data_IF_244555961700
#
_entry.id   IF_244555961700
#
_cell.length_a   1.000
_cell.length_b   1.000
_cell.length_c   1.000
_cell.angle_alpha   90.00
_cell.angle_beta   90.00
_cell.angle_gamma   90.00
#
_symmetry.space_group_name_H-M   'P 1'
#
loop_
_entity.id
_entity.type
_entity.pdbx_description
1 polymer ?
#
# COMPACT_ATOMS: atom_id res chain seq x y z
N UNK A 1 48.55 24.34 11.95
CA UNK A 1 47.66 23.23 12.59
C UNK A 1 45.92 23.52 12.19
N UNK A 2 45.32 23.28 11.05
CA UNK A 2 43.94 23.05 10.58
C UNK A 2 42.85 22.30 11.61
N UNK A 3 41.57 23.30 12.12
CA UNK A 3 40.99 22.72 12.73
C UNK A 3 39.91 21.95 12.33
N UNK A 4 40.39 20.44 12.00
CA UNK A 4 39.07 19.28 11.52
C UNK A 4 37.59 19.81 11.87
N UNK A 5 36.88 20.56 11.13
CA UNK A 5 35.38 20.82 11.65
C UNK A 5 34.71 19.58 11.17
N UNK A 6 34.32 18.15 12.55
CA UNK A 6 33.46 17.25 11.99
C UNK A 6 31.92 18.11 11.77
N UNK A 7 31.83 17.63 10.51
CA UNK A 7 30.29 18.33 10.17
C UNK A 7 29.33 17.32 10.37
N UNK A 8 28.56 17.50 11.53
CA UNK A 8 27.72 16.90 12.23
C UNK A 8 26.66 16.79 10.33
N UNK A 9 26.14 15.28 10.63
CA UNK A 9 25.58 14.95 9.13
C UNK A 9 24.39 15.73 9.65
N UNK A 10 23.49 16.56 8.68
CA UNK A 10 22.67 16.90 8.91
C UNK A 10 20.73 15.82 9.04
N UNK A 11 20.24 15.77 9.99
CA UNK A 11 19.43 14.84 10.44
C UNK A 11 18.83 14.95 8.71
N UNK A 12 19.02 13.65 8.47
CA UNK A 12 17.60 12.96 7.34
C UNK A 12 16.11 13.43 7.67
N UNK A 13 16.11 14.04 6.71
CA UNK A 13 15.25 14.77 6.65
C UNK A 13 13.68 13.60 6.71
N UNK A 14 13.21 13.84 7.27
CA UNK A 14 12.02 12.85 7.06
C UNK A 14 10.78 13.06 6.19
N UNK A 15 9.94 11.80 5.67
CA UNK A 15 9.04 12.12 4.95
C UNK A 15 7.97 13.20 5.22
N UNK A 16 7.05 14.12 4.70
CA UNK A 16 6.27 15.07 4.89
C UNK A 16 5.08 14.07 4.78
N UNK A 17 3.86 14.19 4.62
CA UNK A 17 2.62 13.58 4.69
C UNK A 17 1.85 14.35 5.00
N UNK A 18 0.82 14.78 3.71
CA UNK A 18 -0.39 15.27 3.91
C UNK A 18 -1.39 14.40 3.07
N UNK A 19 -2.65 14.60 3.83
CA UNK A 19 -3.95 14.08 3.21
C UNK A 19 -5.23 14.68 3.44
N UNK A 20 -6.16 14.44 2.72
CA UNK A 20 -7.31 15.35 1.93
C UNK A 20 -8.43 14.60 2.01
N UNK A 21 -9.25 14.20 2.59
CA UNK A 21 -9.82 13.10 3.23
C UNK A 21 -11.87 13.72 2.53
N UNK A 22 -11.79 13.52 1.28
CA UNK A 22 -12.85 13.36 0.46
C UNK A 22 -14.37 12.26 0.91
N UNK A 23 -15.41 12.76 0.67
CA UNK A 23 -16.57 11.91 0.44
C UNK A 23 -15.95 10.08 -0.32
N UNK A 24 -15.45 10.16 -1.23
CA UNK A 24 -15.09 9.12 -1.69
C UNK A 24 -13.99 8.57 -1.99
N UNK A 25 -12.89 9.42 -1.98
CA UNK A 25 -11.09 9.47 -2.07
C UNK A 25 -10.71 9.98 -1.26
N UNK A 26 -9.53 9.56 -0.65
CA UNK A 26 -8.76 10.40 0.11
C UNK A 26 -7.12 10.40 -0.69
N UNK A 27 -7.13 11.77 -0.71
CA UNK A 27 -5.76 12.07 -1.84
C UNK A 27 -4.74 12.34 -0.79
N UNK A 28 -3.77 11.58 -1.38
CA UNK A 28 -2.02 11.85 -0.38
C UNK A 28 -1.13 12.35 -1.20
N UNK A 29 -0.37 13.22 -0.46
CA UNK A 29 1.14 13.61 -0.98
C UNK A 29 2.13 13.82 -0.25
N UNK A 30 2.87 13.03 -0.80
CA UNK A 30 4.08 12.70 0.15
C UNK A 30 5.43 13.77 -0.53
N UNK A 31 6.10 14.65 0.47
CA UNK A 31 7.59 15.49 0.05
C UNK A 31 8.60 14.17 0.80
N UNK A 32 9.43 13.26 -0.31
CA UNK A 32 10.11 13.19 -0.01
C UNK A 32 11.57 13.40 0.58
N UNK A 33 12.36 12.99 1.47
CA UNK A 33 13.63 13.78 1.78
C UNK A 33 14.35 14.90 1.46
N UNK A 34 14.57 14.42 -0.20
CA UNK A 34 15.17 14.51 -1.01
C UNK A 34 14.41 15.53 -1.71
N UNK A 35 13.26 16.29 -1.52
CA UNK A 35 12.17 17.41 -2.30
C UNK A 35 11.41 16.99 -3.16
N UNK A 36 11.67 15.64 -3.71
CA UNK A 36 10.41 14.55 -4.49
C UNK A 36 9.66 14.54 -3.99
N UNK A 37 8.35 14.95 -4.92
CA UNK A 37 6.78 14.81 -4.38
C UNK A 37 6.29 13.60 -5.03
N UNK A 38 5.48 12.95 -4.48
CA UNK A 38 4.30 11.73 -4.83
C UNK A 38 2.73 11.79 -4.34
N UNK A 39 2.16 11.08 -5.23
CA UNK A 39 0.82 11.59 -4.89
C UNK A 39 0.18 9.89 -5.05
N UNK A 40 -1.12 9.36 -4.05
CA UNK A 40 -1.55 8.80 -4.34
C UNK A 40 -3.43 8.93 -3.86
N UNK A 41 -3.92 8.37 -4.78
CA UNK A 41 -5.66 8.44 -4.26
C UNK A 41 -5.86 7.11 -3.69
N UNK A 42 -6.49 7.33 -2.77
CA UNK A 42 -6.99 5.70 -2.06
C UNK A 42 -9.13 5.96 -2.31
N UNK A 43 -9.57 4.88 -2.33
CA UNK A 43 -11.14 5.06 -1.10
C UNK A 43 -11.36 5.86 -0.10
N UNK A 44 -11.98 6.22 0.05
CA UNK A 44 -11.96 6.98 1.69
C UNK A 44 -12.51 5.96 2.60
N UNK A 45 -12.24 4.78 2.39
CA UNK A 45 -12.83 3.86 3.33
C UNK A 45 -11.46 2.85 3.17
N UNK A 46 -10.50 3.16 2.84
CA UNK A 46 -8.94 3.00 2.99
C UNK A 46 -9.00 1.51 2.18
N UNK A 47 -9.53 0.86 0.95
CA UNK A 47 -9.43 0.13 0.70
C UNK A 47 -9.41 0.25 -0.71
N UNK A 48 -8.21 -0.49 -1.90
CA UNK A 48 -7.96 -0.68 -2.96
C UNK A 48 -8.78 -1.36 -4.14
N UNK A 49 -9.11 -1.36 -5.15
CA UNK A 49 -9.88 -2.03 -6.22
C UNK A 49 -8.78 -3.04 -7.24
N UNK A 50 -8.61 -4.06 -7.22
CA UNK A 50 -8.04 -4.77 -7.71
C UNK A 50 -8.83 -5.86 -8.84
N UNK A 51 -8.45 -5.91 -10.00
CA UNK A 51 -9.21 -6.84 -11.18
C UNK A 51 -8.29 -8.38 -10.91
N UNK A 52 -8.80 -9.62 -11.00
CA UNK A 52 -8.00 -11.24 -10.63
C UNK A 52 -8.74 -11.43 -11.12
N UNK A 53 -7.69 -13.31 -11.55
CA UNK A 53 -8.35 -14.45 -11.97
C UNK A 53 -8.49 -15.30 -10.63
N UNK A 54 -9.06 -15.63 -9.85
CA UNK A 54 -9.14 -16.72 -9.04
C UNK A 54 -8.82 -17.80 -9.18
N UNK A 55 -7.84 -18.74 -8.23
CA UNK A 55 -7.87 -20.01 -8.85
C UNK A 55 -7.75 -20.63 -7.21
N UNK A 56 -8.52 -21.18 -6.99
CA UNK A 56 -8.56 -21.67 -5.29
C UNK A 56 -8.60 -20.81 -4.37
N UNK A 57 -7.08 -20.85 -3.78
CA UNK A 57 -6.53 -19.98 -2.69
C UNK A 57 -5.78 -18.45 -3.35
N UNK A 58 -5.78 -18.91 -5.01
CA UNK A 58 -4.58 -17.57 -5.61
C UNK A 58 -5.78 -16.70 -6.22
N UNK A 59 -5.25 -15.65 -6.07
CA UNK A 59 -5.58 -14.57 -6.70
C UNK A 59 -4.54 -13.65 -7.76
N UNK A 60 -4.59 -14.02 -9.11
CA UNK A 60 -3.94 -13.67 -10.06
C UNK A 60 -4.44 -12.11 -10.61
N UNK A 61 -3.01 -11.31 -10.04
CA UNK A 61 -3.73 -10.03 -9.96
C UNK A 61 -3.29 -9.82 -12.11
N UNK A 62 -4.04 -8.60 -12.27
CA UNK A 62 -4.01 -8.39 -13.62
C UNK A 62 -2.82 -6.73 -13.53
N UNK A 63 -3.09 -6.65 -12.50
CA UNK A 63 -1.56 -5.36 -12.17
C UNK A 63 -0.81 -5.66 -11.10
N UNK A 64 0.25 -5.67 -10.97
CA UNK A 64 0.73 -6.01 -9.76
C UNK A 64 0.66 -5.17 -8.30
N UNK A 65 0.33 -4.85 -7.56
CA UNK A 65 0.83 -4.89 -6.43
C UNK A 65 2.07 -3.58 -6.02
N UNK A 66 1.96 -2.58 -5.90
CA UNK A 66 3.37 -2.08 -5.45
C UNK A 66 4.29 -2.97 -4.83
N UNK A 67 5.56 -2.84 -4.91
CA UNK A 67 6.64 -3.33 -4.20
C UNK A 67 6.56 -2.91 -2.63
N UNK A 68 6.15 -3.35 -1.49
CA UNK A 68 5.41 -3.12 -0.12
C UNK A 68 6.00 -4.17 0.58
N UNK A 69 6.25 -5.22 0.26
CA UNK A 69 6.79 -5.76 1.05
C UNK A 69 5.78 -6.58 2.20
N UNK A 70 5.77 -6.84 3.61
CA UNK A 70 4.60 -7.42 4.50
C UNK A 70 3.55 -6.84 4.67
N UNK A 71 3.43 -5.51 4.26
CA UNK A 71 1.88 -4.77 4.57
C UNK A 71 1.17 -5.15 3.79
N UNK A 72 1.08 -5.66 2.46
CA UNK A 72 0.06 -6.12 2.25
C UNK A 72 -0.56 -7.31 3.15
N UNK A 73 0.11 -8.44 3.71
CA UNK A 73 -0.91 -9.66 4.82
C UNK A 73 -1.46 -9.28 5.60
N UNK A 74 -1.53 -7.58 5.75
CA UNK A 74 -2.01 -7.05 7.19
C UNK A 74 -3.63 -6.82 6.09
N UNK A 75 -3.83 -6.74 5.42
CA UNK A 75 -4.66 -6.17 4.19
C UNK A 75 -5.97 -7.32 4.35
N UNK A 76 -7.61 -7.55 3.69
CA UNK A 76 -8.12 -8.25 4.00
C UNK A 76 -8.68 -8.23 2.73
N UNK A 77 -9.20 -9.55 1.61
CA UNK A 77 -9.69 -9.07 0.49
C UNK A 77 -11.02 -9.62 0.34
N UNK A 78 -11.66 -8.59 -0.18
CA UNK A 78 -13.34 -9.26 -0.72
C UNK A 78 -14.13 -9.46 -1.76
N UNK A 79 -14.65 -9.82 -2.78
CA UNK A 79 -15.29 -9.97 -4.10
C UNK A 79 -15.92 -9.05 -3.91
N UNK A 80 -16.34 -8.18 -4.79
CA UNK A 80 -17.31 -6.99 -4.83
C UNK A 80 -18.64 -7.77 -5.36
N UNK A 81 -19.54 -7.87 -4.23
CA UNK A 81 -20.75 -8.32 -4.69
C UNK A 81 -21.29 -10.24 -4.21
N UNK A 82 -19.85 -10.62 -3.35
CA UNK A 82 -20.33 -11.77 -2.88
C UNK A 82 -19.77 -11.55 -1.23
N UNK A 83 -19.32 -10.70 -0.70
CA UNK A 83 -19.63 -10.34 0.82
C UNK A 83 -17.99 -10.73 1.19
N UNK A 84 -18.03 -11.58 1.37
CA UNK A 84 -17.22 -12.77 2.11
C UNK A 84 -15.68 -12.16 2.18
N UNK A 85 -15.11 -11.88 3.62
CA UNK A 85 -13.53 -11.27 3.78
C UNK A 85 -12.79 -12.63 4.25
N UNK A 86 -11.50 -12.02 3.24
CA UNK A 86 -10.20 -13.49 3.52
C UNK A 86 -9.05 -12.40 3.65
N UNK A 87 -8.54 -13.52 4.65
CA UNK A 87 -7.00 -12.97 4.84
C UNK A 87 -6.02 -13.49 3.96
N UNK A 88 -4.84 -12.27 3.88
CA UNK A 88 -3.60 -11.89 2.68
C UNK A 88 -3.07 -12.93 3.77
N UNK A 89 -2.50 -13.42 3.43
CA UNK A 89 -1.30 -14.54 4.23
C UNK A 89 -0.17 -14.16 3.31
N UNK A 90 -0.03 -14.49 1.66
CA UNK A 90 0.77 -14.66 0.56
C UNK A 90 0.81 -13.73 -0.23
N UNK A 91 2.19 -12.40 -0.22
CA UNK A 91 2.11 -11.75 -1.55
C UNK A 91 3.37 -12.34 -2.71
N UNK A 92 2.88 -12.22 -3.81
CA UNK A 92 4.16 -12.54 -4.97
C UNK A 92 5.36 -11.29 -4.27
N UNK A 93 6.68 -11.58 -4.43
CA UNK A 93 7.88 -10.78 -4.56
C UNK A 93 7.82 -9.53 -5.42
N UNK A 94 6.98 -9.94 -6.84
CA UNK A 94 6.66 -9.01 -7.84
C UNK A 94 5.68 -8.35 -8.08
N UNK A 95 4.70 -8.52 -6.50
CA UNK A 95 3.30 -8.29 -6.44
C UNK A 95 2.40 -8.88 -7.06
N UNK A 96 2.55 -10.19 -8.55
CA UNK A 96 1.74 -10.51 -9.42
C UNK A 96 0.70 -11.26 -8.72
N UNK A 97 0.46 -11.67 -7.47
CA UNK A 97 -0.51 -12.06 -7.15
C UNK A 97 -0.31 -12.33 -5.75
N UNK A 98 -1.71 -12.91 -5.19
CA UNK A 98 -1.61 -13.00 -3.18
C UNK A 98 -2.12 -14.37 -3.21
N UNK A 99 -2.12 -15.01 -2.32
CA UNK A 99 -2.66 -16.26 -1.58
C UNK A 99 -3.33 -15.48 -0.27
N UNK A 100 -5.02 -16.62 -0.56
CA UNK A 100 -6.03 -16.17 0.65
C UNK A 100 -5.61 -17.55 1.77
N UNK A 101 -5.93 -17.45 2.88
CA UNK A 101 -6.34 -17.64 3.78
C UNK A 101 -7.53 -19.39 3.71
N UNK A 102 -8.12 -19.06 2.53
CA UNK A 102 -9.40 -19.81 2.51
C UNK A 102 -9.47 -20.05 0.46
N UNK A 103 -10.04 -21.39 0.48
CA UNK A 103 -10.53 -21.15 -1.12
C UNK A 103 -11.89 -20.56 -1.42
N UNK A 104 -11.63 -19.84 -2.76
CA UNK A 104 -12.49 -18.99 -3.23
C UNK A 104 -13.03 -19.55 -5.14
N UNK A 105 -14.27 -19.37 -5.13
CA UNK A 105 -15.04 -19.64 -6.07
C UNK A 105 -13.44 -19.40 -7.11
N UNK A 106 -13.47 -20.06 -8.41
CA UNK A 106 -12.65 -19.53 -9.96
C UNK A 106 -13.71 -18.76 -10.49
N UNK A 107 -12.63 -17.45 -10.96
CA UNK A 107 -12.98 -16.80 -12.29
C UNK A 107 -12.53 -15.70 -11.97
N UNK A 108 -13.24 -14.60 -12.94
CA UNK A 108 -12.29 -13.30 -12.99
C UNK A 108 -13.17 -12.36 -12.61
N UNK A 109 -12.97 -12.00 -11.12
CA UNK A 109 -13.82 -10.50 -10.65
C UNK A 109 -12.97 -9.15 -10.38
N UNK A 110 -13.63 -8.14 -9.72
CA UNK A 110 -13.48 -7.09 -9.32
C UNK A 110 -13.30 -7.69 -7.41
N UNK A 111 -12.11 -7.45 -6.85
CA UNK A 111 -11.39 -7.41 -5.37
C UNK A 111 -11.45 -6.30 -4.38
N UNK A 112 -11.75 -6.12 -3.65
CA UNK A 112 -11.34 -5.26 -2.60
C UNK A 112 -10.39 -5.54 -1.78
N UNK A 113 -9.00 -4.98 -1.68
CA UNK A 113 -8.64 -5.06 -0.58
C UNK A 113 -8.56 -4.05 0.31
N UNK A 114 -8.66 -4.48 1.31
CA UNK A 114 -9.43 -3.33 2.44
C UNK A 114 -7.97 -3.27 3.50
N UNK A 115 -7.11 -2.30 4.20
CA UNK A 115 -6.53 -2.19 4.61
C UNK A 115 -6.90 -1.91 6.25
N UNK A 116 -6.28 -2.50 7.19
CA UNK A 116 -6.80 -1.92 8.70
C UNK A 116 -6.89 -0.63 9.31
N UNK A 117 -6.19 -0.01 8.62
CA UNK A 117 -6.24 1.36 8.78
C UNK A 117 -6.93 2.64 8.51
N UNK A 118 -7.14 3.78 8.84
CA UNK A 118 -7.96 4.79 8.08
C UNK A 118 -7.40 5.21 6.81
N UNK A 119 -8.17 5.73 5.50
CA UNK A 119 -7.28 5.94 4.55
C UNK A 119 -6.47 6.69 4.38
N UNK A 120 -6.12 7.49 5.60
CA UNK A 120 -5.31 8.89 5.36
C UNK A 120 -3.62 7.77 5.81
N UNK A 121 -4.16 7.21 6.77
CA UNK A 121 -2.74 6.28 7.30
C UNK A 121 -2.26 5.15 6.23
N UNK A 122 -3.52 4.33 5.54
CA UNK A 122 -3.41 3.44 4.93
C UNK A 122 -2.59 4.10 3.57
N UNK A 123 -2.91 5.35 2.95
CA UNK A 123 -2.40 5.77 2.08
C UNK A 123 -1.17 6.14 1.99
N UNK A 124 -0.82 7.15 3.02
CA UNK A 124 0.49 6.98 3.82
C UNK A 124 1.36 5.80 3.27
N UNK A 125 1.10 4.92 4.28
CA UNK A 125 1.78 3.22 4.10
C UNK A 125 2.17 2.77 2.27
N UNK A 126 1.30 3.11 1.55
CA UNK A 126 0.91 2.96 0.18
C UNK A 126 2.02 3.55 -0.90
N UNK A 127 2.00 4.79 -0.26
CA UNK A 127 2.72 6.04 -1.14
C UNK A 127 4.14 5.66 -1.05
N UNK A 128 4.86 5.21 0.78
CA UNK A 128 6.22 4.64 0.99
C UNK A 128 6.19 3.50 0.05
N UNK A 129 5.93 2.53 0.10
CA UNK A 129 5.92 1.18 -0.30
C UNK A 129 5.75 1.87 -2.10
N UNK A 130 4.79 2.03 -2.60
CA UNK A 130 5.30 2.92 -3.87
C UNK A 130 6.70 3.64 -4.76
N UNK A 131 6.74 4.24 -3.71
CA UNK A 131 8.46 5.05 -3.39
C UNK A 131 9.68 4.10 -3.15
N UNK A 132 9.42 2.62 -3.02
CA UNK A 132 10.49 1.71 -2.59
C UNK A 132 10.92 2.04 -1.49
N UNK A 133 10.43 2.55 -0.24
CA UNK A 133 10.66 2.56 1.23
C UNK A 133 9.78 2.37 2.29
N UNK A 134 9.01 1.30 2.12
CA UNK A 134 7.70 0.79 3.01
C UNK A 134 7.88 1.56 4.66
N UNK A 135 9.13 1.29 5.04
CA UNK A 135 9.41 1.15 6.31
C UNK A 135 10.01 2.68 6.71
N UNK A 136 10.04 3.57 5.74
CA UNK A 136 10.33 5.18 5.68
C UNK A 136 9.54 5.24 7.04
N UNK A 137 10.21 6.10 7.98
CA UNK A 137 9.40 6.97 9.39
C UNK A 137 8.94 8.37 8.08
N UNK A 138 7.88 8.86 8.71
CA UNK A 138 6.80 10.06 8.07
C UNK A 138 6.50 10.85 9.26
N UNK A 139 6.31 11.79 8.77
CA UNK A 139 5.46 12.97 9.73
C UNK A 139 4.04 13.16 9.33
#
# INVERSE_FOLDING_TARGET
>A
MERNRTTKPAPARRWRITADTGGTFTDIVGCAPDGRIWTLKILSSGALRVRAAARGRRLLLERPLPAGGSIWTAFRASCIGRGSEHDIQVVAPDGSWIELNTLVPDGTAIWELRSPWAAPVAGARLLLARAGCPDAPFE
#
